data_IF_501406581381
#
_entry.id   IF_501406581381
#
_cell.length_a   1.000
_cell.length_b   1.000
_cell.length_c   1.000
_cell.angle_alpha   90.00
_cell.angle_beta   90.00
_cell.angle_gamma   90.00
#
_symmetry.space_group_name_H-M   'P 1'
#
loop_
_entity.id
_entity.type
_entity.pdbx_description
1 polymer ?
#
# COMPACT_ATOMS: atom_id res chain seq x y z
N UNK A 1 3.84 1.57 40.44
CA UNK A 1 2.93 1.03 39.25
C UNK A 1 3.50 0.36 37.89
N UNK A 2 3.58 -0.94 37.92
CA UNK A 2 4.31 -1.65 37.13
C UNK A 2 3.51 -1.67 35.76
N UNK A 3 3.95 -0.64 34.41
CA UNK A 3 2.83 -0.90 33.24
C UNK A 3 3.38 -2.48 32.72
N UNK A 4 2.53 -3.56 32.78
CA UNK A 4 2.61 -4.51 31.87
C UNK A 4 1.69 -4.05 30.28
N UNK A 5 2.72 -3.62 29.51
CA UNK A 5 2.60 -3.11 28.36
C UNK A 5 2.98 -4.69 27.81
N UNK A 6 1.44 -5.67 27.64
CA UNK A 6 1.48 -6.71 26.61
C UNK A 6 2.11 -6.64 25.42
N UNK A 7 3.53 -6.22 25.05
CA UNK A 7 4.07 -6.23 23.74
C UNK A 7 3.19 -7.55 23.15
N UNK A 8 2.51 -6.94 21.56
CA UNK A 8 1.96 -8.27 20.31
C UNK A 8 3.21 -8.79 20.17
N UNK A 9 3.34 -10.33 19.79
CA UNK A 9 4.46 -10.74 18.92
C UNK A 9 4.37 -10.30 17.68
N UNK A 10 5.14 -10.00 16.65
CA UNK A 10 4.84 -9.58 15.29
C UNK A 10 4.60 -11.17 14.64
N UNK A 11 4.32 -11.35 13.70
CA UNK A 11 4.01 -12.27 12.87
C UNK A 11 5.22 -13.28 12.44
N UNK A 12 4.94 -14.68 12.05
CA UNK A 12 6.20 -15.20 11.63
C UNK A 12 6.32 -14.84 9.96
N UNK A 13 7.67 -14.70 9.88
CA UNK A 13 8.24 -13.84 8.47
C UNK A 13 9.53 -14.46 7.99
N UNK A 14 9.06 -13.98 6.64
CA UNK A 14 10.09 -14.79 6.08
C UNK A 14 10.73 -13.72 4.77
N UNK A 15 12.09 -13.73 4.68
CA UNK A 15 13.01 -13.34 3.32
C UNK A 15 14.00 -13.81 3.14
N UNK A 16 14.79 -13.30 1.87
CA UNK A 16 16.35 -13.55 1.81
C UNK A 16 17.18 -13.49 2.73
N UNK A 17 16.70 -12.02 3.11
CA UNK A 17 17.78 -12.03 4.35
C UNK A 17 17.32 -11.54 5.88
N UNK A 18 16.03 -11.84 6.66
CA UNK A 18 15.63 -12.05 7.75
C UNK A 18 14.15 -12.81 8.01
N UNK A 19 14.31 -13.80 9.33
CA UNK A 19 13.56 -14.20 9.42
C UNK A 19 12.81 -14.31 10.96
N UNK A 20 11.52 -14.62 10.70
CA UNK A 20 10.73 -14.28 12.75
C UNK A 20 10.39 -15.99 12.60
N UNK A 21 10.92 -16.69 13.43
CA UNK A 21 10.83 -18.15 13.81
C UNK A 21 10.26 -18.27 15.17
N UNK A 22 9.03 -19.08 15.30
CA UNK A 22 8.57 -19.36 16.60
C UNK A 22 8.67 -20.72 16.68
N UNK A 23 9.06 -21.44 18.00
CA UNK A 23 9.07 -22.88 18.63
C UNK A 23 9.07 -23.05 19.54
N UNK A 24 8.05 -24.16 20.11
CA UNK A 24 7.33 -24.38 20.96
C UNK A 24 8.82 -25.51 21.64
N UNK A 25 8.84 -25.28 22.98
CA UNK A 25 9.64 -26.29 23.25
C UNK A 25 9.05 -27.05 24.46
N UNK A 26 8.73 -28.17 23.98
CA UNK A 26 8.37 -29.62 25.43
C UNK A 26 9.57 -30.15 26.00
N UNK A 27 9.52 -29.86 27.21
CA UNK A 27 11.10 -30.97 27.72
C UNK A 27 10.55 -31.82 28.99
N UNK A 28 10.03 -33.06 29.13
CA UNK A 28 9.59 -34.23 29.40
C UNK A 28 10.74 -34.61 30.80
N UNK A 29 10.51 -34.27 31.85
CA UNK A 29 11.96 -34.76 32.75
C UNK A 29 10.67 -36.01 33.79
N UNK A 30 11.72 -37.28 34.14
CA UNK A 30 11.57 -38.37 34.41
C UNK A 30 11.86 -38.01 36.05
N UNK A 31 10.86 -37.84 37.06
CA UNK A 31 11.17 -37.81 38.45
C UNK A 31 11.88 -39.22 38.58
N UNK A 32 12.92 -39.28 39.63
CA UNK A 32 13.53 -40.90 40.01
C UNK A 32 13.23 -40.70 41.44
N UNK A 33 12.52 -41.31 42.35
CA UNK A 33 12.15 -41.74 44.05
C UNK A 33 13.47 -42.14 44.57
N UNK A 34 14.80 -42.00 44.27
CA UNK A 34 15.90 -42.36 44.83
C UNK A 34 16.83 -41.32 44.98
N UNK A 35 17.29 -41.41 45.94
CA UNK A 35 18.45 -40.58 46.83
C UNK A 35 19.45 -39.97 46.36
N UNK A 36 19.77 -40.21 45.19
CA UNK A 36 21.16 -40.54 44.72
C UNK A 36 20.89 -39.07 43.19
N UNK A 37 21.71 -37.84 43.48
CA UNK A 37 21.61 -36.88 42.92
C UNK A 37 22.00 -36.72 41.68
N UNK A 38 22.32 -37.62 40.72
CA UNK A 38 23.64 -37.13 39.62
C UNK A 38 23.25 -36.63 38.02
N UNK A 39 22.13 -37.06 38.04
CA UNK A 39 21.55 -36.19 36.68
C UNK A 39 20.12 -37.22 36.17
N UNK A 40 18.69 -36.33 36.51
CA UNK A 40 18.01 -37.15 35.45
C UNK A 40 18.06 -36.88 34.05
N UNK A 41 17.36 -37.80 33.17
CA UNK A 41 17.76 -37.59 31.73
C UNK A 41 16.33 -36.47 31.49
N UNK A 42 16.87 -36.12 30.15
CA UNK A 42 15.70 -34.84 30.01
C UNK A 42 15.74 -34.81 28.85
N UNK A 43 14.07 -35.25 28.01
CA UNK A 43 13.99 -35.38 26.89
C UNK A 43 13.19 -33.70 26.13
N UNK A 44 13.98 -33.27 25.69
CA UNK A 44 13.40 -32.36 24.80
C UNK A 44 12.28 -32.47 23.22
N UNK A 45 11.08 -31.78 23.13
CA UNK A 45 10.55 -31.85 21.79
C UNK A 45 10.71 -30.29 21.46
N UNK A 46 11.06 -29.82 20.02
CA UNK A 46 10.55 -28.31 19.88
C UNK A 46 9.97 -28.42 18.19
N UNK A 47 8.95 -28.21 18.45
CA UNK A 47 7.70 -27.80 17.29
C UNK A 47 7.82 -26.38 16.77
N UNK A 48 8.42 -26.82 15.66
CA UNK A 48 8.10 -24.87 14.82
C UNK A 48 6.55 -24.42 14.48
N UNK A 49 6.32 -23.41 14.34
CA UNK A 49 4.86 -23.04 14.23
C UNK A 49 4.79 -21.76 13.74
N UNK A 50 3.66 -21.49 12.50
CA UNK A 50 3.37 -20.35 12.07
C UNK A 50 2.65 -19.21 12.54
N UNK A 51 2.96 -18.64 13.66
CA UNK A 51 2.22 -17.77 13.91
C UNK A 51 1.61 -16.12 13.37
N UNK A 52 0.56 -16.40 12.91
CA UNK A 52 -0.06 -15.33 12.51
C UNK A 52 -1.55 -14.88 13.53
N UNK A 53 -0.95 -13.44 13.79
CA UNK A 53 -1.78 -12.44 14.58
C UNK A 53 -2.82 -12.44 13.71
N UNK A 54 -4.14 -12.54 14.20
CA UNK A 54 -5.64 -11.93 13.78
C UNK A 54 -5.66 -10.60 13.72
N UNK A 55 -5.45 -9.97 12.88
CA UNK A 55 -5.78 -8.15 12.65
C UNK A 55 -6.82 -8.21 11.82
N UNK A 56 -8.14 -7.75 11.87
CA UNK A 56 -9.15 -7.61 11.53
C UNK A 56 -9.26 -6.15 10.62
N UNK A 57 -9.72 -6.14 9.22
CA UNK A 57 -10.08 -4.89 9.04
C UNK A 57 -11.31 -4.28 9.25
N UNK A 58 -11.46 -2.94 9.19
CA UNK A 58 -12.86 -2.95 9.15
C UNK A 58 -13.81 -3.09 7.86
N UNK A 59 -15.01 -2.96 8.11
CA UNK A 59 -15.79 -2.81 6.96
C UNK A 59 -15.09 -2.32 5.85
N UNK A 60 -15.46 -3.41 4.63
CA UNK A 60 -15.13 -3.56 3.47
C UNK A 60 -16.01 -2.49 2.95
N UNK A 61 -15.63 -1.11 2.20
CA UNK A 61 -16.52 -0.56 1.11
C UNK A 61 -16.90 -1.50 0.29
N UNK A 62 -17.99 -1.54 -0.15
CA UNK A 62 -18.58 -2.04 -1.42
C UNK A 62 -18.82 -1.20 -2.46
N UNK A 63 -18.16 -0.61 -3.24
CA UNK A 63 -18.67 0.66 -4.51
C UNK A 63 -20.00 0.11 -5.34
N UNK A 64 -21.03 0.87 -5.27
CA UNK A 64 -22.21 0.70 -6.02
C UNK A 64 -22.43 0.12 -7.29
N UNK A 65 -21.66 0.45 -8.17
CA UNK A 65 -21.13 0.08 -9.40
C UNK A 65 -19.37 0.21 -9.61
N UNK A 66 -19.19 -0.76 -10.96
CA UNK A 66 -17.58 0.00 -11.55
C UNK A 66 -18.17 1.69 -11.90
N UNK A 67 -17.31 2.51 -11.88
CA UNK A 67 -17.51 3.86 -12.60
C UNK A 67 -18.31 4.71 -11.86
N UNK A 68 -19.02 4.37 -10.18
CA UNK A 68 -20.01 5.01 -9.61
C UNK A 68 -19.48 5.48 -8.54
N UNK A 69 -18.12 6.13 -9.22
CA UNK A 69 -16.80 7.22 -7.39
C UNK A 69 -18.03 8.30 -7.18
N UNK A 70 -18.48 8.74 -7.70
CA UNK A 70 -18.87 10.06 -7.76
C UNK A 70 -20.23 10.36 -6.53
N UNK A 71 -20.77 9.21 -7.05
CA UNK A 71 -22.29 8.71 -6.42
C UNK A 71 -21.77 8.26 -4.77
N UNK A 72 -20.99 7.23 -4.76
CA UNK A 72 -20.53 6.94 -3.41
C UNK A 72 -19.76 7.79 -2.86
N UNK A 73 -18.79 8.88 -3.84
CA UNK A 73 -18.53 9.93 -2.78
C UNK A 73 -19.24 11.01 -2.16
N UNK A 74 -20.43 10.78 -2.97
CA UNK A 74 -21.83 11.99 -2.49
C UNK A 74 -22.21 11.14 -1.03
N UNK A 75 -22.86 9.95 -1.60
CA UNK A 75 -23.18 8.94 -0.46
C UNK A 75 -22.91 8.85 1.07
N UNK A 76 -21.45 8.87 0.94
CA UNK A 76 -20.53 8.33 1.98
C UNK A 76 -19.12 9.03 1.50
N UNK A 77 -19.45 10.94 2.15
CA UNK A 77 -18.22 11.12 2.10
C UNK A 77 -16.91 10.97 2.63
N UNK A 78 -17.61 10.71 4.47
CA UNK A 78 -16.63 10.36 5.39
C UNK A 78 -16.02 9.00 5.67
N UNK A 79 -16.56 8.28 4.05
CA UNK A 79 -15.36 7.21 3.53
C UNK A 79 -14.44 6.76 3.18
N UNK A 80 -14.05 8.13 2.51
CA UNK A 80 -13.66 8.47 1.73
C UNK A 80 -12.40 9.37 2.23
N UNK A 81 -11.25 8.98 1.77
CA UNK A 81 -9.99 10.01 2.18
C UNK A 81 -9.20 10.71 1.11
N UNK A 82 -9.32 11.59 0.30
CA UNK A 82 -8.81 12.84 -0.34
C UNK A 82 -6.69 12.65 -0.28
N UNK A 83 -6.27 12.64 -1.02
CA UNK A 83 -4.84 12.54 -1.24
C UNK A 83 -4.86 13.98 -2.18
N UNK A 84 -4.00 14.90 -1.93
CA UNK A 84 -3.89 16.10 -3.19
C UNK A 84 -2.40 16.52 -3.13
N UNK A 85 -1.95 16.53 -4.69
CA UNK A 85 -0.48 16.31 -4.86
C UNK A 85 -0.57 17.35 -5.96
N UNK A 86 0.67 18.80 -5.71
CA UNK A 86 0.94 19.62 -6.43
C UNK A 86 1.86 19.03 -7.25
N UNK A 87 2.12 19.10 -8.77
CA UNK A 87 2.67 18.72 -9.79
C UNK A 87 3.04 19.65 -10.40
N UNK A 88 4.53 20.17 -9.97
CA UNK A 88 5.42 21.41 -10.72
C UNK A 88 5.72 21.20 -12.02
N UNK A 89 5.64 21.84 -12.94
CA UNK A 89 6.16 21.79 -14.26
C UNK A 89 7.42 22.17 -14.06
N UNK A 90 8.47 21.56 -14.91
CA UNK A 90 9.99 22.19 -14.94
C UNK A 90 10.22 23.45 -14.98
N UNK A 91 11.51 24.06 -14.26
CA UNK A 91 11.72 25.37 -14.63
C UNK A 91 12.16 25.98 -15.77
N UNK A 92 11.69 27.15 -16.41
CA UNK A 92 11.53 27.45 -17.63
C UNK A 92 10.77 26.71 -19.10
N UNK A 93 9.74 25.84 -18.85
CA UNK A 93 8.55 25.07 -19.29
C UNK A 93 7.75 26.31 -19.92
N UNK A 94 7.68 27.27 -19.08
CA UNK A 94 6.29 28.17 -19.10
C UNK A 94 4.82 27.25 -19.10
N UNK A 95 4.83 25.71 -18.80
CA UNK A 95 3.72 25.26 -18.75
C UNK A 95 3.20 25.78 -17.21
N UNK A 96 1.67 25.86 -17.09
CA UNK A 96 1.39 25.94 -15.10
C UNK A 96 1.21 24.33 -15.05
N UNK A 97 1.73 24.40 -13.44
CA UNK A 97 1.33 23.09 -12.72
C UNK A 97 0.06 22.35 -13.00
N UNK A 98 0.03 21.14 -12.57
CA UNK A 98 -1.01 20.38 -12.24
C UNK A 98 -1.16 19.97 -11.10
N UNK A 99 -2.58 19.63 -10.55
CA UNK A 99 -2.81 18.63 -9.31
C UNK A 99 -2.97 17.76 -9.89
N UNK A 100 -2.77 16.69 -9.05
CA UNK A 100 -3.22 14.96 -8.28
C UNK A 100 -4.03 15.12 -7.67
N UNK A 101 -4.90 14.46 -7.29
CA UNK A 101 -5.83 13.73 -6.71
C UNK A 101 -6.24 12.53 -6.30
N UNK A 102 -6.28 12.04 -5.31
CA UNK A 102 -6.16 10.03 -4.97
C UNK A 102 -7.60 10.04 -3.96
N UNK A 103 -8.31 9.29 -4.43
CA UNK A 103 -9.42 9.18 -3.01
C UNK A 103 -9.73 7.45 -2.72
N UNK A 104 -9.15 7.57 -1.61
CA UNK A 104 -9.17 5.80 -1.65
C UNK A 104 -10.26 5.84 0.04
N UNK A 105 -10.64 4.32 0.60
CA UNK A 105 -10.97 4.34 1.68
C UNK A 105 -10.28 4.98 2.80
N UNK A 106 -11.07 5.49 3.73
CA UNK A 106 -10.66 6.59 4.90
C UNK A 106 -10.10 5.51 5.90
N UNK A 107 -10.69 4.10 6.15
CA UNK A 107 -9.83 3.48 6.81
C UNK A 107 -8.71 2.90 6.73
N UNK A 108 -7.87 3.20 5.83
CA UNK A 108 -6.54 2.92 5.17
C UNK A 108 -5.92 1.60 5.93
N UNK A 109 -7.06 0.63 6.25
CA UNK A 109 -6.67 -1.00 6.87
C UNK A 109 -7.25 -2.00 5.59
N UNK A 110 -6.78 -2.71 5.25
CA UNK A 110 -7.19 -3.75 4.45
C UNK A 110 -7.16 -5.01 4.47
N UNK A 111 -8.33 -5.81 4.51
CA UNK A 111 -7.78 -7.12 4.26
C UNK A 111 -7.20 -8.12 3.39
N UNK A 112 -6.12 -8.96 3.61
CA UNK A 112 -5.60 -9.51 2.47
C UNK A 112 -6.68 -10.04 1.66
N UNK A 113 -6.35 -10.55 0.35
CA UNK A 113 -7.20 -10.67 -1.02
C UNK A 113 -8.54 -9.54 -0.76
N UNK A 114 -8.56 -8.55 -0.15
CA UNK A 114 -9.82 -7.48 -0.03
C UNK A 114 -9.34 -6.77 -1.65
N UNK A 115 -10.84 -6.10 -2.04
CA UNK A 115 -10.47 -5.35 -3.09
C UNK A 115 -10.22 -3.57 -2.45
N UNK A 116 -9.59 -2.99 -2.74
CA UNK A 116 -9.53 -1.65 -2.53
C UNK A 116 -9.36 -0.55 -3.61
N UNK A 117 -10.58 0.01 -3.41
CA UNK A 117 -11.35 0.91 -4.94
C UNK A 117 -10.53 1.93 -4.89
N UNK A 118 -10.35 2.42 -5.67
CA UNK A 118 -9.66 3.96 -6.09
C UNK A 118 -10.29 4.89 -7.04
N UNK A 119 -10.04 6.13 -6.55
CA UNK A 119 -10.50 6.88 -7.55
C UNK A 119 -9.12 7.86 -7.93
N UNK A 120 -8.42 8.23 -9.10
CA UNK A 120 -7.49 9.29 -9.27
C UNK A 120 -7.93 10.34 -10.75
N UNK A 121 -7.42 11.58 -10.20
CA UNK A 121 -8.06 12.56 -10.54
C UNK A 121 -6.08 13.72 -11.31
N UNK A 122 -6.55 13.30 -12.60
CA UNK A 122 -5.27 14.58 -12.82
C UNK A 122 -5.99 15.99 -13.24
N UNK A 123 -5.90 17.21 -12.78
CA UNK A 123 -6.64 18.33 -12.55
C UNK A 123 -5.67 19.57 -13.05
N UNK A 124 -5.69 19.86 -14.39
CA UNK A 124 -5.21 21.73 -14.70
C UNK A 124 -5.22 22.52 -15.53
N UNK A 125 -4.51 23.38 -16.09
CA UNK A 125 -4.93 23.92 -17.29
C UNK A 125 -4.87 23.11 -18.54
N UNK A 126 -5.77 23.23 -19.65
CA UNK A 126 -5.90 22.17 -20.79
C UNK A 126 -5.16 22.20 -21.39
N UNK A 127 -4.21 23.42 -21.67
CA UNK A 127 -2.86 23.35 -22.09
C UNK A 127 -1.73 22.59 -21.52
N UNK A 128 -1.62 22.98 -20.52
CA UNK A 128 -0.18 21.56 -19.37
C UNK A 128 -0.92 20.60 -19.54
N UNK A 129 -2.44 20.09 -19.52
CA UNK A 129 -2.67 18.38 -19.20
C UNK A 129 -2.49 18.07 -20.72
N UNK A 130 -2.30 18.64 -21.83
CA UNK A 130 -1.97 18.67 -23.54
C UNK A 130 -0.31 17.96 -23.83
N UNK A 131 0.51 19.06 -22.81
CA UNK A 131 1.79 18.46 -22.48
C UNK A 131 2.34 17.78 -21.49
N UNK A 132 1.38 17.52 -20.73
CA UNK A 132 1.36 15.93 -19.74
C UNK A 132 1.34 14.52 -20.57
N UNK A 133 0.00 14.80 -21.51
CA UNK A 133 -0.38 13.61 -22.25
C UNK A 133 -0.52 13.92 -23.78
N UNK A 134 0.46 12.89 -24.18
CA UNK A 134 0.09 13.30 -25.77
C UNK A 134 -1.25 12.56 -26.30
N UNK A 135 -2.46 13.53 -27.10
CA UNK A 135 -3.04 12.88 -27.51
C UNK A 135 -3.38 11.79 -29.06
N UNK A 136 -2.28 11.95 -29.80
CA UNK A 136 -2.00 11.48 -30.47
C UNK A 136 -1.95 9.85 -30.33
N UNK A 137 -2.59 8.87 -30.88
CA UNK A 137 -2.68 7.70 -30.52
C UNK A 137 -1.47 6.69 -31.75
N UNK A 138 -0.74 7.34 -31.81
CA UNK A 138 0.52 6.67 -32.69
C UNK A 138 1.44 6.81 -31.66
N UNK A 139 1.46 7.73 -30.89
CA UNK A 139 2.79 7.71 -30.14
C UNK A 139 2.41 7.60 -28.81
N UNK A 140 3.38 6.79 -27.73
CA UNK A 140 3.41 6.44 -26.46
C UNK A 140 2.34 7.19 -25.67
N UNK A 141 1.46 6.00 -24.68
CA UNK A 141 0.59 6.42 -24.17
C UNK A 141 0.97 6.76 -22.47
N UNK A 142 0.04 7.55 -22.22
CA UNK A 142 0.79 8.06 -20.48
C UNK A 142 0.38 6.86 -19.92
N UNK A 143 1.69 6.35 -18.87
CA UNK A 143 1.44 5.22 -18.22
C UNK A 143 1.39 5.48 -16.52
N UNK A 144 -0.24 4.87 -16.38
CA UNK A 144 -0.25 5.37 -15.10
C UNK A 144 -0.57 3.92 -14.16
N UNK A 145 0.56 3.62 -13.51
CA UNK A 145 0.16 2.25 -12.67
C UNK A 145 0.37 2.53 -10.89
N UNK A 146 -0.92 2.14 -10.53
CA UNK A 146 -1.01 1.76 -9.07
C UNK A 146 -0.80 0.97 -8.80
N UNK A 147 -0.03 0.51 -7.69
CA UNK A 147 0.69 -1.05 -6.99
C UNK A 147 0.51 -1.09 -5.49
N UNK A 148 0.62 -2.01 -4.50
CA UNK A 148 1.19 -1.96 -3.17
C UNK A 148 2.58 -2.10 -3.12
N UNK A 149 3.44 -1.64 -2.29
CA UNK A 149 4.47 -1.51 -2.39
C UNK A 149 4.69 -2.47 -0.61
N UNK A 150 5.35 -3.24 -0.48
CA UNK A 150 5.72 -3.49 0.49
C UNK A 150 7.02 -3.53 0.68
N UNK A 151 7.60 -2.47 1.73
CA UNK A 151 9.00 -2.01 2.56
C UNK A 151 8.75 -2.90 3.63
N UNK A 152 10.15 -3.78 3.66
CA UNK A 152 10.81 -4.93 4.83
C UNK A 152 12.14 -3.52 5.56
N UNK A 153 12.30 -3.03 6.05
CA UNK A 153 13.85 -2.33 7.27
C UNK A 153 13.66 -3.06 7.95
N UNK A 154 15.26 -3.69 8.06
CA UNK A 154 15.64 -4.35 9.10
C UNK A 154 17.01 -3.18 10.01
N UNK A 155 16.74 -3.40 11.36
CA UNK A 155 17.88 -2.16 12.02
C UNK A 155 18.48 -3.10 13.13
N UNK A 156 19.58 -2.66 12.46
CA UNK A 156 20.74 -3.61 14.00
C UNK A 156 21.35 -2.11 14.50
N UNK A 157 21.67 -2.84 16.02
CA UNK A 157 21.76 -1.08 16.87
C UNK A 157 21.64 -0.14 16.13
N UNK A 158 20.50 0.43 16.07
CA UNK A 158 19.13 1.16 15.82
C UNK A 158 19.68 1.77 14.02
N UNK A 159 20.85 0.96 13.54
CA UNK A 159 21.29 1.63 12.36
C UNK A 159 20.72 0.45 11.29
N UNK A 160 19.94 1.58 9.78
CA UNK A 160 19.51 0.69 9.30
C UNK A 160 20.62 -0.17 8.50
N UNK A 161 20.02 -1.04 8.18
CA UNK A 161 21.37 -2.16 7.47
C UNK A 161 20.40 -3.02 6.12
N UNK A 162 19.70 -3.02 6.59
CA UNK A 162 18.68 -3.60 4.91
C UNK A 162 17.60 -3.06 4.77
N UNK A 163 16.75 -2.29 3.56
CA UNK A 163 15.76 -2.05 2.88
C UNK A 163 15.23 -2.94 1.21
N UNK A 164 14.54 -3.61 1.88
CA UNK A 164 13.68 -3.86 0.14
C UNK A 164 12.44 -3.29 -0.10
N UNK A 165 12.33 -3.44 -0.95
CA UNK A 165 10.33 -3.08 -1.65
C UNK A 165 10.30 -4.60 -2.83
N UNK A 166 9.30 -4.22 -2.23
CA UNK A 166 8.62 -5.69 -3.33
C UNK A 166 7.01 -5.27 -4.26
N UNK A 167 6.43 -5.38 -5.32
CA UNK A 167 5.50 -4.78 -5.15
C UNK A 167 4.38 -6.28 -5.31
N UNK A 168 3.77 -6.27 -4.26
CA UNK A 168 2.96 -7.46 -3.87
C UNK A 168 1.11 -7.22 -4.36
N UNK A 169 0.95 -6.19 -4.92
CA UNK A 169 -0.28 -6.42 -5.53
C UNK A 169 -0.48 -4.82 -6.98
N UNK A 170 -1.12 -5.19 -7.91
CA UNK A 170 -1.71 -4.18 -8.62
C UNK A 170 -2.63 -4.29 -9.01
N UNK A 171 -2.87 -2.59 -9.84
CA UNK A 171 -4.37 -2.49 -10.19
C UNK A 171 -4.81 -2.58 -11.43
N UNK A 172 -6.03 -3.35 -11.67
CA UNK A 172 -7.19 -2.77 -12.71
C UNK A 172 -7.48 -1.60 -13.11
N UNK A 173 -6.70 -0.92 -13.91
CA UNK A 173 -7.07 0.22 -14.10
C UNK A 173 -7.84 0.49 -15.09
N UNK A 174 -9.11 1.48 -14.71
CA UNK A 174 -10.00 2.12 -16.20
C UNK A 174 -9.89 3.45 -16.10
N UNK A 175 -9.87 3.63 -17.40
CA UNK A 175 -9.63 5.51 -17.91
C UNK A 175 -11.60 5.77 -17.90
N UNK A 176 -11.57 6.77 -17.22
CA UNK A 176 -13.01 7.43 -17.33
C UNK A 176 -13.29 8.30 -18.06
N UNK A 177 -14.11 8.70 -19.34
CA UNK A 177 -14.18 9.67 -20.12
C UNK A 177 -14.48 10.81 -19.12
N UNK A 178 -14.13 12.19 -20.07
CA UNK A 178 -14.37 13.43 -19.40
C UNK A 178 -15.63 13.49 -19.11
N UNK A 179 -16.25 13.94 -18.16
CA UNK A 179 -17.27 14.52 -17.54
C UNK A 179 -17.91 15.64 -18.37
N UNK A 180 -19.17 15.58 -18.63
CA UNK A 180 -19.48 16.41 -19.77
C UNK A 180 -19.76 17.68 -19.14
N UNK A 181 -18.54 18.51 -19.57
CA UNK A 181 -18.52 19.80 -18.78
C UNK A 181 -19.31 20.70 -19.78
N UNK A 182 -20.07 21.74 -18.61
CA UNK A 182 -21.10 22.66 -18.86
C UNK A 182 -20.15 23.37 -19.96
N UNK A 183 -20.60 23.61 -21.28
CA UNK A 183 -20.19 24.61 -22.27
C UNK A 183 -19.96 25.62 -22.32
N UNK A 184 -20.99 26.17 -21.03
CA UNK A 184 -21.66 27.56 -21.03
C UNK A 184 -20.11 28.20 -20.23
N UNK A 185 -19.21 27.49 -19.52
CA UNK A 185 -17.84 28.29 -18.51
C UNK A 185 -16.46 28.09 -19.38
N UNK A 186 -16.08 29.29 -19.93
CA UNK A 186 -14.75 29.42 -19.91
C UNK A 186 -13.86 28.95 -18.79
N UNK A 187 -13.66 28.04 -18.19
CA UNK A 187 -13.05 27.60 -17.49
C UNK A 187 -12.02 26.56 -18.13
N UNK A 188 -11.06 26.97 -18.48
CA UNK A 188 -9.52 26.69 -19.27
C UNK A 188 -9.00 25.40 -18.45
N UNK A 189 -9.65 24.77 -17.27
CA UNK A 189 -9.36 23.86 -16.60
C UNK A 189 -9.71 22.30 -17.02
N UNK A 190 -9.18 21.10 -17.65
CA UNK A 190 -9.86 19.68 -18.10
C UNK A 190 -9.05 19.12 -16.86
N UNK A 191 -9.58 17.98 -16.54
CA UNK A 191 -9.24 16.70 -16.11
C UNK A 191 -9.28 15.22 -16.52
N UNK A 192 -8.18 14.74 -16.53
CA UNK A 192 -8.24 13.12 -16.66
C UNK A 192 -8.66 12.14 -15.54
N UNK A 193 -9.35 11.43 -15.78
CA UNK A 193 -9.93 10.57 -14.56
C UNK A 193 -9.66 9.47 -15.01
N UNK A 194 -9.00 8.65 -13.63
CA UNK A 194 -9.56 6.64 -13.57
C UNK A 194 -9.75 6.02 -12.36
N UNK A 195 -10.69 5.09 -12.49
CA UNK A 195 -10.77 4.32 -11.25
C UNK A 195 -10.18 3.25 -11.41
N UNK A 196 -10.16 2.73 -10.54
CA UNK A 196 -9.43 0.78 -10.26
C UNK A 196 -9.70 0.48 -9.43
N UNK A 197 -9.31 -1.08 -9.14
CA UNK A 197 -9.20 -1.70 -8.21
C UNK A 197 -7.86 -2.46 -8.06
N UNK A 198 -7.43 -2.23 -6.56
CA UNK A 198 -6.07 -3.50 -6.46
C UNK A 198 -6.64 -4.43 -5.37
N UNK A 199 -5.80 -5.27 -5.40
CA UNK A 199 -5.99 -6.62 -4.86
C UNK A 199 -4.30 -7.39 -4.67
N UNK A 200 -4.48 -7.60 -3.46
CA UNK A 200 -3.05 -7.72 -2.96
C UNK A 200 -3.65 -9.34 -2.60
N UNK A 201 -2.85 -10.34 -3.81
CA UNK A 201 -3.10 -11.82 -3.22
C UNK A 201 -1.83 -12.16 -1.91
N UNK A 202 -2.87 -13.14 -1.19
CA UNK A 202 -2.68 -13.72 0.01
C UNK A 202 -1.29 -14.53 0.64
N UNK A 203 -0.68 -14.77 -0.14
CA UNK A 203 0.53 -15.73 -0.96
C UNK A 203 1.02 -15.67 0.11
N UNK A 204 1.49 -16.18 1.61
CA UNK A 204 2.18 -16.36 2.77
C UNK A 204 2.33 -14.63 3.09
N UNK A 205 1.37 -13.70 3.11
CA UNK A 205 1.91 -12.55 3.43
C UNK A 205 1.43 -12.32 4.57
N UNK A 206 2.06 -11.94 5.43
CA UNK A 206 1.72 -11.03 6.70
C UNK A 206 1.15 -9.90 6.85
N UNK A 207 0.42 -9.24 7.50
CA UNK A 207 -0.22 -7.61 7.66
C UNK A 207 1.36 -7.28 8.09
N UNK A 208 0.93 -5.47 8.47
CA UNK A 208 2.37 -4.78 8.43
C UNK A 208 2.71 -4.96 10.25
N UNK A 209 3.83 -4.96 10.34
CA UNK A 209 4.43 -5.20 11.51
C UNK A 209 5.98 -4.27 12.30
N UNK A 210 6.26 -4.21 13.13
CA UNK A 210 6.80 -3.82 14.00
C UNK A 210 7.89 -4.23 15.15
N UNK A 211 8.83 -5.16 14.78
CA UNK A 211 9.19 -5.58 15.66
C UNK A 211 10.68 -5.29 16.38
N UNK A 212 10.81 -4.02 16.46
CA UNK A 212 12.04 -3.19 16.62
C UNK A 212 13.13 -3.67 15.58
N UNK A 213 13.49 -4.67 15.26
CA UNK A 213 14.70 -4.83 14.62
C UNK A 213 14.30 -5.37 12.93
N UNK A 214 13.13 -5.54 12.96
CA UNK A 214 12.36 -5.43 11.90
C UNK A 214 11.24 -5.14 11.40
N UNK A 215 10.84 -4.49 10.68
CA UNK A 215 9.32 -3.52 10.26
C UNK A 215 9.31 -3.69 9.19
N UNK A 216 7.74 -4.20 8.81
CA UNK A 216 7.39 -4.27 7.55
C UNK A 216 6.11 -3.45 7.69
N UNK A 217 6.11 -2.36 6.12
CA UNK A 217 4.92 -1.65 6.24
C UNK A 217 4.66 -1.39 4.43
N UNK A 218 3.38 -1.26 4.55
CA UNK A 218 2.69 -1.86 2.80
C UNK A 218 1.93 -0.02 2.20
N UNK A 219 2.68 0.38 1.33
CA UNK A 219 2.36 1.34 0.75
C UNK A 219 1.26 1.31 -0.40
N UNK A 220 0.20 2.15 -0.44
CA UNK A 220 -0.09 2.15 -2.06
C UNK A 220 0.90 3.30 -2.68
N UNK A 221 1.61 3.28 -4.03
CA UNK A 221 2.36 3.98 -4.52
C UNK A 221 1.27 4.10 -6.36
N UNK A 222 1.33 5.57 -6.35
CA UNK A 222 0.75 5.81 -7.61
C UNK A 222 2.40 6.17 -8.56
N UNK A 223 2.41 5.76 -9.35
CA UNK A 223 3.68 6.03 -10.55
C UNK A 223 2.80 6.48 -11.87
N UNK A 224 3.26 7.66 -12.26
CA UNK A 224 2.66 8.50 -13.19
C UNK A 224 3.62 9.17 -14.29
N UNK A 225 3.87 8.07 -15.63
CA UNK A 225 5.01 8.83 -16.39
C UNK A 225 4.41 9.72 -17.43
N UNK A 226 4.78 10.82 -17.63
CA UNK A 226 4.41 11.83 -18.37
C UNK A 226 4.70 11.05 -20.01
N UNK A 227 4.19 11.65 -21.02
CA UNK A 227 5.18 11.17 -22.32
C UNK A 227 6.10 11.96 -22.53
N UNK A 228 6.74 10.52 -23.03
CA UNK A 228 8.65 11.21 -22.99
C UNK A 228 9.29 12.05 -24.14
N UNK A 229 9.96 12.74 -23.99
CA UNK A 229 10.19 13.20 -24.99
C UNK A 229 11.49 14.66 -24.99
N UNK A 230 12.04 14.99 -25.69
CA UNK A 230 13.09 15.76 -25.71
C UNK A 230 12.84 17.35 -24.78
N UNK A 231 11.96 17.53 -24.76
CA UNK A 231 11.09 18.69 -24.27
C UNK A 231 9.41 18.50 -22.93
N UNK A 232 9.99 17.10 -22.66
CA UNK A 232 9.26 16.45 -21.27
C UNK A 232 9.21 17.92 -20.37
N UNK A 233 7.62 18.03 -20.34
CA UNK A 233 7.66 19.89 -19.65
C UNK A 233 7.30 19.33 -17.83
N UNK A 234 7.53 17.89 -17.48
CA UNK A 234 6.90 17.45 -16.03
C UNK A 234 7.36 16.22 -15.79
N UNK A 235 7.94 16.12 -14.34
CA UNK A 235 8.63 14.64 -14.25
C UNK A 235 8.21 14.22 -13.66
N UNK A 236 8.34 12.90 -13.73
CA UNK A 236 7.62 11.15 -13.22
C UNK A 236 6.82 11.82 -12.08
N UNK A 237 5.90 11.19 -12.01
CA UNK A 237 5.16 11.17 -10.54
C UNK A 237 5.07 10.53 -9.61
N UNK A 238 5.43 10.37 -8.92
CA UNK A 238 5.73 9.14 -7.83
C UNK A 238 5.16 9.63 -6.39
N UNK A 239 4.18 8.77 -5.86
CA UNK A 239 3.70 9.14 -4.89
C UNK A 239 3.30 8.22 -3.50
N UNK A 240 3.40 7.88 -2.79
CA UNK A 240 3.28 6.78 -2.00
C UNK A 240 2.15 6.85 -0.38
N UNK A 241 1.33 6.29 -0.42
CA UNK A 241 0.46 6.57 0.63
C UNK A 241 0.76 5.00 1.75
N UNK A 242 0.74 5.51 2.98
CA UNK A 242 0.86 4.55 3.41
C UNK A 242 -0.56 3.77 3.95
N UNK A 243 -0.48 2.47 4.09
CA UNK A 243 -1.75 1.49 4.20
C UNK A 243 -1.06 0.38 5.10
N UNK A 244 -2.65 -0.16 5.54
CA UNK A 244 -2.18 -1.51 6.49
C UNK A 244 -3.13 -2.61 5.94
N UNK A 245 -1.62 -3.79 5.69
CA UNK A 245 -3.04 -4.77 5.61
C UNK A 245 -2.88 -5.84 6.98
N UNK A 246 -4.65 -6.11 6.82
CA UNK A 246 -5.01 -6.90 7.90
C UNK A 246 -5.20 -8.61 7.46
N UNK A 247 -4.59 -9.66 8.34
CA UNK A 247 -4.65 -11.12 8.14
C UNK A 247 -6.25 -11.55 8.25
N UNK A 248 -6.74 -10.97 8.41
CA UNK A 248 -8.66 -11.43 8.67
C UNK A 248 -9.64 -10.53 7.64
N UNK A 249 -10.10 -11.31 7.06
CA UNK A 249 -11.55 -10.19 6.45
C UNK A 249 -12.73 -10.13 7.44
#
# INVERSE_FOLDING_TARGET
MVNDTKRLLPPSYTTPHTSIVYTLSVTVTRARARKFFLCTPKNNIAIRFDYRPRTRAGAAICPSAPGSFLQDLKAMPDEWRQHTHHVPARPKSGVAPLNLQMYVPAMGVFALDERIPFHLQLAGPAASLREFYCADARKERLLVEVTVVRQTLVTIKSMPMFQSRSVIGRADLMTLPPGACDTDRVSDCASLDWSGDLRVKSGGHSGSFDAGIVKVQDFLVVDIIPVAGPKAHFDRIRHSYPIRLATNP
#
